data_IF_811658244744
#
_entry.id   IF_811658244744
#
_cell.length_a   1.000
_cell.length_b   1.000
_cell.length_c   1.000
_cell.angle_alpha   90.00
_cell.angle_beta   90.00
_cell.angle_gamma   90.00
#
_symmetry.space_group_name_H-M   'P 1'
#
loop_
_entity.id
_entity.type
_entity.pdbx_description
1 polymer ?
#
# COMPACT_ATOMS: atom_id res chain seq x y z
N UNK A 1 -19.57 -14.65 -29.47
CA UNK A 1 -19.43 -14.98 -27.50
C UNK A 1 -19.67 -13.35 -27.04
N UNK A 2 -20.81 -13.09 -27.02
CA UNK A 2 -21.50 -11.49 -26.60
C UNK A 2 -21.69 -11.29 -25.34
N UNK A 3 -21.37 -11.74 -24.30
CA UNK A 3 -22.08 -11.54 -23.18
C UNK A 3 -20.99 -11.86 -21.70
N UNK A 4 -19.90 -11.27 -22.01
CA UNK A 4 -18.90 -11.23 -20.91
C UNK A 4 -18.74 -9.48 -20.40
N UNK A 5 -19.25 -9.09 -20.90
CA UNK A 5 -19.99 -7.55 -19.80
C UNK A 5 -20.84 -7.41 -19.49
N UNK A 6 -21.86 -8.28 -19.11
CA UNK A 6 -23.12 -7.99 -18.36
C UNK A 6 -23.10 -8.91 -16.97
N UNK A 7 -21.73 -9.73 -16.85
CA UNK A 7 -21.28 -10.14 -15.43
C UNK A 7 -21.03 -9.39 -14.72
N UNK A 8 -20.45 -8.01 -14.91
CA UNK A 8 -20.37 -6.74 -14.13
C UNK A 8 -20.76 -5.84 -13.02
N UNK A 9 -22.22 -6.13 -13.49
CA UNK A 9 -23.14 -5.16 -13.49
C UNK A 9 -24.34 -5.75 -12.33
N UNK A 10 -24.02 -7.29 -11.67
CA UNK A 10 -24.72 -7.55 -10.81
C UNK A 10 -24.30 -7.44 -9.50
N UNK A 11 -25.17 -7.03 -8.58
CA UNK A 11 -24.71 -7.26 -6.99
C UNK A 11 -24.79 -8.06 -6.51
N UNK A 12 -23.67 -8.86 -5.82
CA UNK A 12 -23.64 -9.96 -5.10
C UNK A 12 -24.93 -10.15 -4.33
N UNK A 13 -25.67 -11.69 -4.50
CA UNK A 13 -26.32 -11.69 -3.63
C UNK A 13 -26.56 -11.26 -2.13
N UNK A 14 -25.52 -11.66 -1.30
CA UNK A 14 -25.14 -10.76 -0.22
C UNK A 14 -26.00 -9.35 0.25
N UNK A 15 -25.20 -8.75 -0.68
CA UNK A 15 -25.40 -7.16 -1.15
C UNK A 15 -26.55 -6.77 -1.28
N UNK A 16 -27.20 -7.27 -2.30
CA UNK A 16 -28.52 -7.57 -2.39
C UNK A 16 -29.94 -7.54 -0.93
N UNK A 17 -29.54 -8.58 -0.29
CA UNK A 17 -29.98 -8.76 0.62
C UNK A 17 -29.75 -7.76 1.75
N UNK A 18 -28.97 -7.60 2.04
CA UNK A 18 -28.62 -6.16 2.93
C UNK A 18 -29.38 -5.02 2.74
N UNK A 19 -29.01 -4.51 1.05
CA UNK A 19 -30.42 -3.64 0.87
C UNK A 19 -31.79 -3.72 1.22
N UNK A 20 -32.29 -5.29 0.69
CA UNK A 20 -33.71 -5.28 1.23
C UNK A 20 -33.93 -5.58 2.19
N UNK A 21 -33.36 -6.13 3.28
CA UNK A 21 -33.06 -5.88 5.17
C UNK A 21 -32.91 -5.03 5.48
N UNK A 22 -33.04 -3.29 4.96
CA UNK A 22 -32.53 -2.06 5.45
C UNK A 22 -31.65 -2.41 6.69
N UNK A 23 -30.77 -3.19 6.44
CA UNK A 23 -29.40 -3.02 7.40
C UNK A 23 -28.84 -1.71 7.27
N UNK A 24 -28.75 -1.10 9.08
CA UNK A 24 -27.98 0.25 8.43
C UNK A 24 -26.27 0.37 8.43
N UNK A 25 -26.09 -0.76 7.84
CA UNK A 25 -24.71 -1.23 7.59
C UNK A 25 -24.49 -0.42 5.33
N UNK A 26 -24.61 1.08 5.50
CA UNK A 26 -24.39 1.57 4.51
C UNK A 26 -23.06 1.46 4.22
N UNK A 27 -22.53 0.58 2.80
CA UNK A 27 -21.29 1.39 2.02
C UNK A 27 -21.30 2.32 2.08
N UNK A 28 -20.47 3.04 2.54
CA UNK A 28 -20.31 4.88 3.08
C UNK A 28 -20.11 5.33 1.45
N UNK A 29 -20.41 6.31 0.95
CA UNK A 29 -20.03 7.37 0.23
C UNK A 29 -18.56 7.51 -0.04
N UNK A 30 -17.60 7.13 1.10
CA UNK A 30 -16.21 7.30 0.88
C UNK A 30 -15.54 6.39 0.45
N UNK A 31 -14.51 6.85 -0.56
CA UNK A 31 -13.75 6.39 -1.10
C UNK A 31 -12.87 5.73 0.07
N UNK A 32 -12.11 4.56 0.08
CA UNK A 32 -10.78 4.28 0.54
C UNK A 32 -9.59 4.60 0.14
N UNK A 33 -8.35 5.01 0.74
CA UNK A 33 -7.25 5.30 -0.07
C UNK A 33 -6.43 4.19 0.09
N UNK A 34 -5.97 3.36 -0.78
CA UNK A 34 -4.79 2.36 -0.18
C UNK A 34 -3.65 3.11 0.36
N UNK A 35 -3.21 2.48 0.84
CA UNK A 35 -1.99 2.73 2.18
C UNK A 35 -1.00 1.64 2.34
N UNK A 36 -0.04 1.99 2.22
CA UNK A 36 0.86 0.55 1.66
C UNK A 36 2.06 1.01 3.11
N UNK A 37 1.39 1.07 4.44
CA UNK A 37 1.77 1.06 4.95
C UNK A 37 2.97 0.38 6.05
N UNK A 38 2.31 -1.12 5.92
CA UNK A 38 3.43 -1.76 6.55
C UNK A 38 4.83 -2.34 5.65
N UNK A 39 4.46 -1.83 4.15
CA UNK A 39 6.05 -1.96 3.63
C UNK A 39 6.42 -0.87 3.33
N UNK A 40 6.10 0.34 3.97
CA UNK A 40 6.73 1.86 4.18
C UNK A 40 7.58 1.42 5.15
N UNK A 41 6.77 1.18 6.16
CA UNK A 41 7.58 1.40 7.72
C UNK A 41 8.84 0.14 7.86
N UNK A 42 8.52 -1.11 7.02
CA UNK A 42 9.53 -2.14 6.60
C UNK A 42 10.34 -2.03 6.03
N UNK A 43 10.71 -1.24 5.33
CA UNK A 43 11.65 -0.38 4.27
C UNK A 43 12.77 0.33 4.90
N UNK A 44 11.95 1.66 5.91
CA UNK A 44 12.25 2.66 6.53
C UNK A 44 13.01 2.15 8.10
N UNK A 45 12.32 0.96 8.85
CA UNK A 45 13.22 0.39 9.86
C UNK A 45 14.31 -0.26 9.28
N UNK A 46 14.51 -1.00 8.11
CA UNK A 46 15.71 -1.83 7.33
C UNK A 46 16.53 -0.81 7.21
N UNK A 47 16.03 0.67 6.51
CA UNK A 47 17.80 1.62 6.29
C UNK A 47 17.52 2.22 7.58
N UNK A 48 17.08 2.18 9.10
CA UNK A 48 17.55 2.65 9.85
C UNK A 48 18.65 1.84 10.68
N UNK A 49 18.29 0.30 10.79
CA UNK A 49 19.08 -0.51 10.87
C UNK A 49 20.11 -1.03 10.28
N UNK A 50 20.35 -0.35 9.30
CA UNK A 50 21.31 -0.60 8.49
C UNK A 50 22.19 0.81 8.26
N UNK A 51 21.99 1.87 9.21
CA UNK A 51 22.88 3.05 9.36
C UNK A 51 23.37 3.16 10.70
N UNK A 52 22.52 2.32 11.87
CA UNK A 52 22.74 2.19 12.90
C UNK A 52 24.03 0.89 13.67
N UNK A 53 24.37 -0.17 12.33
CA UNK A 53 24.85 -0.76 12.57
C UNK A 53 26.20 -0.58 12.17
N UNK A 54 27.11 0.00 13.41
CA UNK A 54 28.59 -0.18 13.15
C UNK A 54 28.44 -2.35 12.99
N UNK A 55 30.03 -1.93 11.82
CA UNK A 55 30.82 -3.27 11.74
C UNK A 55 31.55 -4.64 12.42
N UNK A 56 29.90 -4.41 13.48
CA UNK A 56 31.02 -5.74 14.40
C UNK A 56 29.59 -6.95 14.37
N UNK A 57 29.91 -7.93 14.29
CA UNK A 57 28.76 -8.87 14.06
C UNK A 57 28.25 -9.67 15.51
N UNK A 58 27.22 -9.14 16.35
CA UNK A 58 26.95 -9.66 17.31
C UNK A 58 26.14 -8.99 18.56
N UNK A 59 24.90 -8.78 18.41
CA UNK A 59 23.85 -8.62 19.04
C UNK A 59 22.55 -8.68 18.72
N UNK A 60 22.05 -9.84 18.72
CA UNK A 60 20.34 -9.77 18.28
C UNK A 60 20.07 -9.53 19.71
N UNK A 61 19.32 -7.93 19.18
CA UNK A 61 17.95 -7.33 19.93
C UNK A 61 17.19 -7.92 19.68
N UNK A 62 16.42 -8.80 19.89
CA UNK A 62 15.09 -8.87 19.93
C UNK A 62 14.29 -8.37 20.76
N UNK A 63 13.54 -7.26 19.99
CA UNK A 63 12.56 -6.08 20.55
C UNK A 63 11.68 -6.61 19.52
N UNK A 64 10.49 -7.71 19.96
CA UNK A 64 9.11 -8.30 19.29
C UNK A 64 8.25 -7.28 19.68
N UNK A 65 8.31 -6.56 18.48
CA UNK A 65 7.24 -5.45 18.05
C UNK A 65 6.39 -7.00 16.71
N UNK A 66 5.45 -7.48 17.34
CA UNK A 66 4.70 -8.54 16.46
C UNK A 66 3.93 -7.97 15.88
N UNK A 67 4.80 -8.15 14.00
CA UNK A 67 4.63 -7.52 12.73
C UNK A 67 4.62 -9.27 12.04
N UNK A 68 3.30 -9.81 12.34
CA UNK A 68 3.09 -10.95 11.34
C UNK A 68 4.53 -11.61 10.44
N UNK A 69 5.19 -12.40 10.33
CA UNK A 69 6.30 -12.69 9.84
C UNK A 69 5.69 -13.32 9.01
N UNK A 70 4.76 -12.90 7.74
CA UNK A 70 4.73 -13.05 6.67
C UNK A 70 5.38 -12.19 6.36
N UNK A 71 6.83 -12.32 5.50
CA UNK A 71 7.75 -11.21 4.73
C UNK A 71 7.06 -11.47 3.35
N UNK A 72 5.79 -10.53 3.21
CA UNK A 72 5.12 -10.70 1.53
C UNK A 72 6.44 -9.81 0.89
N UNK A 73 7.22 -10.62 0.48
CA UNK A 73 8.19 -10.54 -0.78
C UNK A 73 7.81 -8.88 -1.10
N UNK A 74 7.85 -7.86 -0.92
CA UNK A 74 7.85 -6.69 -1.91
C UNK A 74 7.84 -6.88 -3.25
N UNK A 75 6.78 -6.90 -3.83
CA UNK A 75 5.81 -7.19 -5.01
C UNK A 75 6.67 -6.14 -6.06
N UNK A 76 7.89 -6.26 -6.83
CA UNK A 76 8.29 -5.69 -7.52
C UNK A 76 7.65 -5.23 -9.20
N UNK A 77 7.22 -4.06 -9.36
CA UNK A 77 6.62 -4.07 -10.46
C UNK A 77 7.84 -3.65 -11.48
N UNK A 78 7.78 -4.66 -12.57
CA UNK A 78 9.03 -4.27 -13.89
C UNK A 78 8.12 -3.22 -14.79
N UNK A 79 8.67 -2.17 -14.84
CA UNK A 79 8.03 -0.43 -15.50
C UNK A 79 9.56 -0.69 -16.90
N UNK A 80 9.25 -0.86 -18.48
CA UNK A 80 10.00 -0.60 -19.45
C UNK A 80 10.24 1.10 -19.45
N UNK A 81 11.01 2.12 -19.01
CA UNK A 81 10.81 3.51 -19.49
C UNK A 81 11.87 3.84 -20.65
N UNK A 82 12.14 4.35 -21.37
CA UNK A 82 13.24 4.81 -22.22
C UNK A 82 14.30 3.58 -22.92
N UNK A 83 13.47 2.54 -22.85
CA UNK A 83 14.41 1.54 -23.22
C UNK A 83 15.36 0.59 -21.93
N UNK A 84 14.92 1.54 -20.74
CA UNK A 84 15.90 1.08 -19.85
C UNK A 84 14.12 0.07 -18.95
N UNK A 85 14.38 -0.97 -18.21
CA UNK A 85 13.63 -1.77 -17.29
C UNK A 85 14.34 -1.23 -15.82
N UNK A 86 13.36 -0.73 -15.45
CA UNK A 86 13.47 -0.21 -13.90
C UNK A 86 12.31 -0.91 -12.52
N UNK A 87 13.03 -1.20 -11.81
CA UNK A 87 12.03 -1.66 -10.51
C UNK A 87 11.34 -0.60 -10.07
N UNK A 88 10.05 -1.10 -10.00
CA UNK A 88 8.91 0.41 -8.80
C UNK A 88 8.38 -0.66 -7.92
N UNK A 89 8.34 -0.08 -6.82
CA UNK A 89 6.99 -0.69 -5.57
C UNK A 89 6.42 0.63 -5.23
N UNK A 90 5.33 -0.32 -4.28
CA UNK A 90 4.34 0.81 -3.91
C UNK A 90 5.12 1.71 -2.66
N UNK A 91 6.47 1.73 -2.54
CA UNK A 91 6.59 2.22 -1.35
C UNK A 91 7.55 3.89 -2.19
N UNK A 92 7.79 3.25 -3.18
CA UNK A 92 8.53 4.64 -3.82
C UNK A 92 7.74 6.07 -4.34
N UNK A 93 6.73 6.05 -3.89
CA UNK A 93 5.40 6.79 -4.04
C UNK A 93 5.37 7.54 -2.95
N UNK A 94 5.58 7.49 -1.80
CA UNK A 94 6.33 8.06 -0.37
C UNK A 94 7.64 8.22 -0.25
N UNK A 95 8.68 7.33 -0.79
CA UNK A 95 10.29 8.24 -0.85
C UNK A 95 10.38 9.03 -1.83
N UNK A 96 10.01 8.65 -3.00
CA UNK A 96 10.24 10.08 -4.17
C UNK A 96 9.11 11.08 -4.28
N UNK A 97 8.23 11.23 -3.49
CA UNK A 97 7.40 12.71 -3.14
C UNK A 97 8.31 13.91 -3.25
N UNK A 98 7.27 14.40 -3.62
CA UNK A 98 7.53 15.94 -4.19
C UNK A 98 8.08 16.64 -3.25
N UNK A 99 9.55 17.38 -3.05
CA UNK A 99 9.73 18.41 -1.91
C UNK A 99 8.78 19.19 -1.32
N UNK A 100 7.71 19.74 -2.43
CA UNK A 100 6.88 20.88 -1.95
C UNK A 100 5.77 19.73 -0.62
N UNK A 101 5.78 19.08 -0.90
CA UNK A 101 4.89 18.13 0.14
C UNK A 101 5.75 17.34 1.60
N UNK A 102 7.56 17.69 1.28
CA UNK A 102 7.88 17.39 2.41
C UNK A 102 7.88 17.34 4.10
N UNK A 103 6.95 18.91 3.90
CA UNK A 103 6.61 19.33 5.19
C UNK A 103 5.09 18.28 5.99
N UNK A 104 4.86 17.96 4.78
CA UNK A 104 3.36 17.23 5.07
C UNK A 104 3.64 16.01 5.49
N UNK A 105 3.07 15.59 6.62
CA UNK A 105 2.79 14.25 7.14
C UNK A 105 2.77 13.00 5.94
N UNK A 106 3.28 11.78 5.90
CA UNK A 106 2.53 10.52 5.01
C UNK A 106 1.02 10.28 5.17
N UNK A 107 0.96 10.58 5.81
CA UNK A 107 -0.34 10.30 6.18
C UNK A 107 -1.40 11.45 5.27
N UNK A 108 -1.24 12.82 5.90
CA UNK A 108 -1.86 13.46 5.28
C UNK A 108 -1.70 13.80 3.69
N UNK A 109 -0.54 13.75 3.34
CA UNK A 109 0.38 13.46 1.43
C UNK A 109 -0.76 12.46 0.84
N UNK A 110 -0.89 11.33 1.26
CA UNK A 110 -1.74 10.11 0.69
C UNK A 110 -3.58 10.71 0.97
N UNK A 111 -4.16 11.06 2.04
CA UNK A 111 -5.13 11.73 2.11
C UNK A 111 -5.39 12.79 0.87
N UNK A 112 -4.59 13.68 0.50
CA UNK A 112 -4.81 14.65 -0.11
C UNK A 112 -4.21 14.37 -1.77
N UNK A 113 -3.43 13.53 -2.11
CA UNK A 113 -2.57 13.14 -3.07
C UNK A 113 -3.71 12.10 -4.32
N UNK A 114 -3.79 12.18 -5.30
CA UNK A 114 -4.41 10.87 -6.18
C UNK A 114 -3.45 10.00 -7.26
N UNK A 115 -3.15 9.20 -7.08
CA UNK A 115 -2.17 8.41 -8.29
C UNK A 115 -2.98 8.63 -9.37
N UNK A 116 -2.14 9.28 -10.34
CA UNK A 116 -2.59 9.25 -11.78
C UNK A 116 -2.26 7.71 -12.38
N UNK A 117 -3.39 7.17 -13.03
CA UNK A 117 -3.30 6.19 -13.99
C UNK A 117 -2.58 6.08 -15.30
#
# INVERSE_FOLDING_TARGET
MVNSLTSKLQIGSPMASLYLLKNPDHYTNYTFKSFWWKSYVGTVRSAWDAEERPAYPNQAGTDNCDLDAETESDQMVLMNSKNKVVGATNVDDYIWRPTEFEQICLYDYVQMTKRAK
#
